data_IF_575040968028
#
_entry.id   IF_575040968028
#
_cell.length_a   1.000
_cell.length_b   1.000
_cell.length_c   1.000
_cell.angle_alpha   90.00
_cell.angle_beta   90.00
_cell.angle_gamma   90.00
#
_symmetry.space_group_name_H-M   'P 1'
#
loop_
_entity.id
_entity.type
_entity.pdbx_description
1 polymer ?
#
# COMPACT_ATOMS: atom_id res chain seq x y z
N UNK A 1 14.56 3.55 14.94
CA UNK A 1 14.47 2.85 13.75
C UNK A 1 13.93 1.60 14.92
N UNK A 2 12.77 0.93 14.78
CA UNK A 2 12.14 -0.09 15.22
C UNK A 2 12.11 -1.65 13.79
N UNK A 3 13.19 -1.97 14.34
CA UNK A 3 13.04 -3.37 13.49
C UNK A 3 11.88 -4.30 13.04
N UNK A 4 11.24 -4.14 12.40
CA UNK A 4 10.08 -5.52 12.08
C UNK A 4 10.72 -6.56 11.71
N UNK A 5 10.03 -7.17 12.63
CA UNK A 5 11.37 -9.00 11.91
C UNK A 5 10.64 -9.72 11.06
N UNK A 6 10.95 -9.95 10.03
CA UNK A 6 10.95 -10.79 8.39
C UNK A 6 9.81 -11.99 9.43
N UNK A 7 9.91 -12.78 10.38
CA UNK A 7 9.75 -13.76 10.97
C UNK A 7 9.43 -14.01 12.30
N UNK A 8 7.91 -14.45 12.63
CA UNK A 8 7.60 -14.36 14.34
C UNK A 8 7.24 -15.87 14.57
N UNK A 9 7.32 -16.11 15.90
CA UNK A 9 7.18 -17.60 16.22
C UNK A 9 5.21 -17.34 16.11
N UNK A 10 4.36 -17.89 15.48
CA UNK A 10 2.89 -17.58 15.57
C UNK A 10 2.57 -18.56 16.73
N UNK A 11 2.90 -19.65 17.19
CA UNK A 11 2.41 -20.69 18.23
C UNK A 11 3.82 -21.30 18.57
N UNK A 12 3.26 -21.93 19.71
CA UNK A 12 4.31 -23.21 20.60
C UNK A 12 3.65 -24.00 21.30
N UNK A 13 3.86 -25.04 21.81
CA UNK A 13 3.21 -26.35 22.39
C UNK A 13 4.32 -26.89 22.86
N UNK A 14 4.37 -27.11 24.23
CA UNK A 14 5.26 -27.99 24.50
C UNK A 14 4.84 -29.56 24.93
N UNK A 15 5.34 -30.56 23.85
CA UNK A 15 4.76 -31.98 24.36
C UNK A 15 5.25 -33.16 25.39
N UNK A 16 4.69 -33.33 26.21
CA UNK A 16 5.33 -34.26 27.13
C UNK A 16 5.74 -35.17 26.43
N UNK A 17 7.03 -36.10 26.81
CA UNK A 17 6.68 -37.20 26.26
C UNK A 17 8.56 -37.95 26.22
N UNK A 18 9.19 -38.93 26.48
CA UNK A 18 10.43 -39.32 26.03
C UNK A 18 10.50 -39.24 24.49
N UNK A 19 11.31 -38.23 24.63
CA UNK A 19 11.94 -37.58 23.09
C UNK A 19 12.87 -38.78 22.18
N UNK A 20 13.25 -39.29 23.27
CA UNK A 20 14.40 -40.24 22.60
C UNK A 20 15.98 -38.98 22.90
N UNK A 21 16.18 -38.27 22.91
CA UNK A 21 17.06 -37.41 23.13
C UNK A 21 17.46 -36.89 24.25
N UNK A 22 16.98 -37.36 25.59
CA UNK A 22 16.89 -37.46 26.99
C UNK A 22 16.75 -36.07 27.58
N UNK A 23 15.56 -35.85 27.03
CA UNK A 23 14.32 -34.57 27.21
C UNK A 23 13.01 -35.33 27.66
N UNK A 24 12.53 -35.02 28.67
CA UNK A 24 11.12 -35.53 28.95
C UNK A 24 10.28 -34.28 28.31
N UNK A 25 10.33 -33.27 27.27
CA UNK A 25 9.66 -32.70 26.46
C UNK A 25 9.63 -32.27 25.26
N UNK A 26 9.37 -31.90 24.70
CA UNK A 26 9.44 -31.53 22.91
C UNK A 26 8.87 -30.43 22.89
N UNK A 27 9.14 -29.52 21.79
CA UNK A 27 8.48 -28.21 21.29
C UNK A 27 8.02 -28.41 20.07
N UNK A 28 6.67 -28.18 19.88
CA UNK A 28 6.08 -27.52 18.19
C UNK A 28 6.24 -26.45 18.12
N UNK A 29 6.94 -25.92 17.03
CA UNK A 29 6.42 -24.45 16.82
C UNK A 29 6.43 -23.85 15.58
N UNK A 30 5.59 -23.43 15.48
CA UNK A 30 4.67 -22.78 14.27
C UNK A 30 5.59 -20.91 13.77
N UNK A 31 6.31 -21.33 12.91
CA UNK A 31 6.64 -20.18 12.56
C UNK A 31 6.19 -19.43 11.46
N UNK A 32 5.89 -17.31 11.31
CA UNK A 32 4.69 -17.11 10.54
C UNK A 32 5.72 -15.92 10.21
N UNK A 33 5.89 -15.82 8.33
CA UNK A 33 6.76 -15.27 8.12
C UNK A 33 5.67 -13.76 8.12
N UNK A 34 5.96 -12.79 8.56
CA UNK A 34 5.53 -10.95 8.86
C UNK A 34 6.08 -10.24 7.96
N UNK A 35 7.40 -10.74 7.84
CA UNK A 35 7.72 -9.38 6.40
C UNK A 35 7.66 -9.99 5.08
N UNK A 36 8.18 -9.36 4.30
CA UNK A 36 8.73 -9.72 2.63
C UNK A 36 10.29 -10.81 3.07
N UNK A 37 9.78 -11.92 3.86
CA UNK A 37 10.67 -12.78 3.78
C UNK A 37 10.62 -14.67 3.34
N UNK A 38 11.51 -15.05 2.90
CA UNK A 38 11.35 -16.66 3.61
C UNK A 38 12.22 -17.44 4.47
N UNK A 39 11.78 -18.40 4.80
CA UNK A 39 12.69 -19.25 5.24
C UNK A 39 13.44 -20.12 4.62
N UNK A 40 14.63 -19.52 4.08
CA UNK A 40 15.52 -20.70 3.46
C UNK A 40 16.14 -22.13 3.56
N UNK A 41 16.11 -21.52 5.09
CA UNK A 41 16.78 -23.43 5.89
C UNK A 41 16.79 -22.84 7.36
N UNK A 42 16.43 -24.46 7.76
CA UNK A 42 16.33 -24.49 9.45
C UNK A 42 17.61 -25.58 9.41
N UNK A 43 18.62 -25.04 10.56
CA UNK A 43 19.70 -25.78 10.42
C UNK A 43 19.42 -26.68 11.63
N UNK A 44 19.58 -28.10 10.96
CA UNK A 44 18.60 -29.35 11.48
C UNK A 44 20.05 -29.99 11.55
N UNK A 45 21.60 -30.01 11.19
CA UNK A 45 22.56 -30.29 11.26
C UNK A 45 22.97 -30.58 12.74
N UNK A 46 23.08 -31.89 13.29
CA UNK A 46 23.38 -33.07 14.80
C UNK A 46 23.23 -31.34 15.87
N UNK A 47 22.10 -32.19 16.49
CA UNK A 47 22.20 -31.21 17.97
C UNK A 47 23.45 -31.73 18.66
N UNK A 48 24.68 -30.51 18.59
CA UNK A 48 25.70 -30.96 19.18
C UNK A 48 25.69 -30.80 20.52
N UNK A 49 25.97 -31.71 21.56
CA UNK A 49 25.65 -31.93 22.71
C UNK A 49 26.06 -30.53 23.32
N UNK A 50 25.35 -29.74 23.96
CA UNK A 50 25.35 -28.16 24.53
C UNK A 50 24.04 -27.14 23.70
N UNK A 51 23.78 -27.40 22.61
CA UNK A 51 23.10 -26.14 22.01
C UNK A 51 21.40 -26.74 22.25
N UNK A 52 20.97 -25.56 22.66
CA UNK A 52 19.28 -25.63 23.65
C UNK A 52 18.60 -24.77 22.74
N UNK A 53 18.93 -23.97 21.39
CA UNK A 53 17.97 -23.44 20.67
C UNK A 53 18.05 -23.95 18.79
N UNK A 54 17.26 -23.85 17.95
CA UNK A 54 17.17 -23.96 16.76
C UNK A 54 17.56 -22.76 16.24
N UNK A 55 18.37 -22.42 15.00
CA UNK A 55 18.48 -21.67 13.94
C UNK A 55 18.30 -21.78 12.97
N UNK A 56 17.37 -20.74 12.55
CA UNK A 56 16.76 -20.55 10.93
C UNK A 56 17.37 -19.25 10.53
N UNK A 57 17.68 -19.66 9.08
CA UNK A 57 17.92 -18.51 8.23
C UNK A 57 16.65 -17.52 7.33
N UNK A 58 16.36 -16.76 7.42
CA UNK A 58 15.35 -16.14 6.22
C UNK A 58 16.33 -15.65 5.41
N UNK A 59 15.64 -15.27 4.13
CA UNK A 59 15.82 -14.28 3.23
C UNK A 59 15.43 -13.28 3.37
N UNK A 60 15.72 -11.96 2.93
CA UNK A 60 14.76 -10.73 2.76
C UNK A 60 14.18 -10.98 1.38
N UNK A 61 12.90 -10.72 0.56
CA UNK A 61 12.73 -10.91 -0.77
C UNK A 61 12.69 -9.40 -1.21
N UNK A 62 13.87 -9.11 -1.85
CA UNK A 62 14.05 -7.46 -2.02
C UNK A 62 13.25 -7.64 -3.40
N UNK A 63 13.00 -6.03 -4.20
CA UNK A 63 12.43 -5.45 -5.28
C UNK A 63 13.57 -6.32 -6.05
N UNK A 64 13.86 -7.38 -6.65
CA UNK A 64 14.84 -7.26 -8.04
C UNK A 64 14.34 -6.18 -9.15
N UNK A 65 15.23 -5.19 -8.97
CA UNK A 65 15.44 -4.24 -9.97
C UNK A 65 16.61 -4.51 -11.09
N UNK A 66 17.17 -6.05 -10.43
CA UNK A 66 18.83 -6.62 -11.61
C UNK A 66 18.03 -7.62 -12.25
N UNK A 67 17.56 -7.32 -13.58
CA UNK A 67 17.01 -8.47 -14.20
C UNK A 67 18.23 -9.55 -14.34
N UNK A 68 17.92 -10.63 -13.52
CA UNK A 68 19.15 -12.01 -13.68
C UNK A 68 19.10 -12.82 -14.77
N UNK A 69 18.22 -11.84 -16.47
CA UNK A 69 18.44 -12.18 -17.43
C UNK A 69 19.81 -12.04 -18.15
N UNK A 70 21.16 -12.87 -17.77
CA UNK A 70 21.90 -12.02 -19.09
C UNK A 70 21.84 -11.93 -20.00
N UNK A 71 20.67 -11.11 -20.48
CA UNK A 71 20.36 -10.43 -21.88
C UNK A 71 21.29 -9.05 -21.65
N UNK A 72 22.37 -8.65 -23.09
CA UNK A 72 23.24 -7.83 -23.52
C UNK A 72 22.52 -6.25 -22.90
N UNK A 73 23.21 -5.88 -21.98
CA UNK A 73 23.20 -4.57 -21.70
C UNK A 73 22.51 -3.47 -22.48
N UNK A 74 22.24 -3.72 -23.66
CA UNK A 74 21.91 -2.59 -24.85
C UNK A 74 19.90 -2.38 -24.68
N UNK A 75 19.58 -3.81 -24.34
CA UNK A 75 18.13 -3.27 -24.32
C UNK A 75 17.18 -3.62 -22.70
N UNK A 76 18.12 -3.21 -21.53
CA UNK A 76 17.96 -2.60 -20.15
C UNK A 76 17.73 -1.35 -20.48
N UNK A 77 16.02 -1.24 -21.17
CA UNK A 77 15.36 0.31 -20.88
C UNK A 77 15.42 0.23 -19.36
N UNK A 78 16.11 1.39 -18.73
CA UNK A 78 16.63 1.72 -17.29
C UNK A 78 14.99 1.50 -16.46
N UNK A 79 14.96 0.58 -15.86
CA UNK A 79 13.67 -0.20 -15.28
C UNK A 79 13.15 1.08 -14.32
N UNK A 80 14.31 2.03 -13.89
CA UNK A 80 13.75 3.51 -12.92
C UNK A 80 13.00 4.27 -14.26
N UNK A 81 13.35 4.61 -15.46
CA UNK A 81 12.63 5.15 -16.59
C UNK A 81 11.24 4.61 -16.78
N UNK A 82 11.49 2.89 -17.24
CA UNK A 82 9.64 2.71 -17.06
C UNK A 82 8.98 3.20 -15.80
N UNK A 83 9.37 2.41 -14.29
CA UNK A 83 8.87 2.87 -13.23
C UNK A 83 8.00 4.37 -13.07
N UNK A 84 9.10 5.03 -13.30
CA UNK A 84 8.99 6.69 -13.33
C UNK A 84 7.97 6.76 -14.23
N UNK A 85 7.81 6.22 -15.13
CA UNK A 85 6.77 6.67 -16.46
C UNK A 85 5.09 6.17 -16.16
N UNK A 86 5.61 5.07 -15.63
CA UNK A 86 4.11 4.06 -14.78
C UNK A 86 3.62 5.57 -13.54
N UNK A 87 4.61 5.61 -13.45
CA UNK A 87 4.44 6.58 -11.43
C UNK A 87 3.16 7.96 -11.99
N UNK A 88 3.54 8.72 -13.31
CA UNK A 88 3.59 9.57 -13.74
C UNK A 88 2.19 9.33 -14.13
N UNK A 89 1.86 8.12 -14.55
CA UNK A 89 0.68 7.52 -15.14
C UNK A 89 -0.36 7.71 -14.30
N UNK A 90 0.24 6.95 -12.85
CA UNK A 90 -0.54 6.69 -11.68
C UNK A 90 -0.98 8.00 -10.93
N UNK A 91 -0.22 8.94 -10.85
CA UNK A 91 -0.57 9.97 -10.17
C UNK A 91 -2.18 10.82 -11.16
N UNK A 92 -1.52 11.01 -12.60
CA UNK A 92 -2.84 11.54 -13.40
C UNK A 92 -4.04 10.63 -13.14
N UNK A 93 -3.73 9.63 -13.05
CA UNK A 93 -5.74 8.41 -12.58
C UNK A 93 -5.58 8.66 -11.24
N UNK A 94 -4.84 8.81 -10.33
CA UNK A 94 -5.41 8.93 -9.11
C UNK A 94 -5.69 10.69 -8.62
N UNK A 95 -5.02 11.78 -9.50
CA UNK A 95 -5.73 12.95 -9.42
C UNK A 95 -7.63 13.15 -10.33
N UNK A 96 -7.41 11.87 -11.28
CA UNK A 96 -8.98 11.90 -11.89
C UNK A 96 -10.04 11.34 -10.95
N UNK A 97 -9.39 10.13 -10.14
CA UNK A 97 -9.76 10.16 -8.93
C UNK A 97 -10.63 10.82 -8.04
N UNK A 98 -9.84 11.11 -7.26
CA UNK A 98 -9.97 12.55 -6.32
C UNK A 98 -10.76 13.24 -6.96
N UNK A 99 -11.01 13.74 -8.27
CA UNK A 99 -11.95 15.15 -8.82
C UNK A 99 -13.01 14.54 -9.05
N UNK A 100 -13.47 13.11 -9.40
CA UNK A 100 -14.36 12.46 -9.50
C UNK A 100 -15.72 12.01 -8.09
N UNK A 101 -14.07 11.72 -7.23
CA UNK A 101 -14.95 11.90 -5.69
C UNK A 101 -15.53 13.41 -4.86
N UNK A 102 -14.60 14.33 -5.15
CA UNK A 102 -15.11 15.28 -5.23
C UNK A 102 -16.39 15.71 -5.73
N UNK A 103 -16.75 14.94 -6.72
CA UNK A 103 -17.72 15.84 -7.81
C UNK A 103 -18.92 15.00 -7.51
N UNK A 104 -19.37 13.33 -7.09
CA UNK A 104 -20.28 12.57 -6.49
C UNK A 104 -20.25 13.38 -5.31
N UNK A 105 -19.72 13.47 -4.17
CA UNK A 105 -20.01 14.36 -2.96
C UNK A 105 -20.70 15.80 -3.19
N UNK A 106 -20.13 16.52 -4.18
CA UNK A 106 -21.41 17.63 -4.53
C UNK A 106 -22.78 17.29 -4.69
N UNK A 107 -22.57 16.54 -5.59
CA UNK A 107 -24.24 15.91 -6.18
C UNK A 107 -24.95 15.76 -5.05
N UNK A 108 -24.39 14.72 -3.78
CA UNK A 108 -24.94 13.94 -2.46
C UNK A 108 -25.80 15.22 -1.89
N UNK A 109 -24.70 16.35 -1.86
CA UNK A 109 -25.23 17.80 -1.04
C UNK A 109 -26.57 18.35 -1.50
N UNK A 110 -25.89 18.40 -3.05
CA UNK A 110 -27.16 18.84 -3.85
C UNK A 110 -28.73 18.47 -3.57
N UNK A 111 -28.54 17.41 -3.57
CA UNK A 111 -30.15 16.41 -3.49
C UNK A 111 -30.40 16.93 -1.97
N UNK A 112 -29.47 16.73 -1.05
CA UNK A 112 -29.79 16.78 0.31
C UNK A 112 -30.48 18.05 0.68
N UNK A 113 -30.12 18.67 0.20
CA UNK A 113 -30.55 20.57 0.48
C UNK A 113 -31.94 20.82 0.13
N UNK A 114 -32.29 19.98 -1.35
CA UNK A 114 -33.70 20.16 -1.26
C UNK A 114 -34.25 19.27 -0.52
N UNK A 115 -34.25 18.26 -0.03
CA UNK A 115 -35.32 17.94 0.69
C UNK A 115 -35.28 18.29 2.44
N UNK A 116 -34.11 19.31 2.41
CA UNK A 116 -34.61 20.09 3.89
C UNK A 116 -35.52 21.26 3.38
N UNK A 117 -35.43 21.82 2.40
CA UNK A 117 -36.62 22.85 2.14
C UNK A 117 -37.73 23.00 2.11
N UNK A 118 -38.38 21.73 2.83
CA UNK A 118 -39.68 20.78 2.25
C UNK A 118 -40.18 20.65 3.36
N UNK A 119 -39.52 20.74 4.54
CA UNK A 119 -39.97 21.28 5.78
C UNK A 119 -40.25 22.05 6.84
N UNK A 120 -40.11 23.88 5.94
CA UNK A 120 -40.15 25.11 6.84
C UNK A 120 -41.56 24.65 7.70
N UNK A 121 -41.70 24.05 8.77
CA UNK A 121 -42.72 24.51 9.82
C UNK A 121 -42.33 25.67 10.35
N UNK A 122 -43.17 26.30 10.33
CA UNK A 122 -43.95 27.91 10.89
C UNK A 122 -43.90 27.30 12.46
N UNK A 123 -43.15 27.88 13.75
CA UNK A 123 -42.74 28.13 14.57
C UNK A 123 -41.51 28.86 15.04
N UNK A 124 -41.83 30.37 15.01
CA UNK A 124 -42.42 31.09 15.95
C UNK A 124 -41.22 31.15 16.93
N UNK A 125 -40.45 32.38 17.30
CA UNK A 125 -40.39 33.22 18.99
C UNK A 125 -39.28 32.54 20.06
N UNK A 126 -38.18 33.26 20.27
CA UNK A 126 -37.19 33.81 20.57
C UNK A 126 -35.91 33.30 21.25
N UNK A 127 -35.18 34.82 21.29
CA UNK A 127 -33.92 35.28 21.43
C UNK A 127 -33.18 34.15 22.21
N UNK A 128 -31.96 34.01 21.52
CA UNK A 128 -30.91 34.71 22.08
C UNK A 128 -29.55 34.66 21.55
N UNK A 129 -28.73 35.97 21.29
CA UNK A 129 -27.29 35.85 20.51
C UNK A 129 -25.72 35.55 21.40
N UNK A 130 -25.40 34.36 21.32
CA UNK A 130 -24.50 34.22 21.28
C UNK A 130 -23.48 33.70 20.13
N UNK A 131 -22.26 34.45 19.86
CA UNK A 131 -21.22 34.72 18.73
C UNK A 131 -20.39 33.95 19.31
N UNK A 132 -20.60 32.36 18.78
CA UNK A 132 -19.56 31.40 18.66
C UNK A 132 -18.98 31.26 17.51
N UNK A 133 -17.22 31.94 17.17
CA UNK A 133 -16.71 31.75 16.11
C UNK A 133 -16.67 30.54 15.80
N UNK A 134 -17.81 29.28 15.62
CA UNK A 134 -17.31 28.16 15.00
C UNK A 134 -16.56 27.99 13.46
N UNK A 135 -15.08 27.96 13.75
CA UNK A 135 -14.28 28.15 12.66
C UNK A 135 -14.45 26.33 13.00
N UNK A 136 -15.44 25.86 12.35
CA UNK A 136 -14.67 24.26 11.50
C UNK A 136 -14.55 24.84 10.51
N UNK A 137 -12.82 24.33 10.74
CA UNK A 137 -12.03 23.61 9.76
C UNK A 137 -12.58 22.19 10.12
N UNK A 138 -13.64 22.07 8.86
CA UNK A 138 -13.89 20.99 8.54
C UNK A 138 -12.65 20.29 7.73
N UNK A 139 -11.71 19.82 7.98
CA UNK A 139 -10.20 19.28 7.30
C UNK A 139 -11.31 17.74 7.08
N UNK A 140 -11.75 18.22 6.25
CA UNK A 140 -12.88 16.76 5.84
C UNK A 140 -11.73 15.91 5.29
N UNK A 141 -11.28 14.72 5.35
CA UNK A 141 -10.31 13.48 5.31
C UNK A 141 -10.18 13.45 3.90
N UNK A 142 -9.15 14.17 3.16
CA UNK A 142 -9.58 14.09 1.25
C UNK A 142 -8.69 12.87 1.04
N UNK A 143 -9.26 11.74 0.05
CA UNK A 143 -8.49 11.17 -0.41
C UNK A 143 -6.52 11.34 -1.03
N UNK A 144 -6.67 12.72 -1.38
CA UNK A 144 -5.35 13.16 -1.22
C UNK A 144 -4.62 13.25 -0.50
N UNK A 145 -4.85 14.05 1.12
CA UNK A 145 -4.22 13.96 2.44
C UNK A 145 -4.01 12.48 3.06
N UNK A 146 -5.24 11.36 2.96
CA UNK A 146 -5.16 10.49 3.28
C UNK A 146 -3.88 9.49 2.49
N UNK A 147 -3.76 9.96 0.80
CA UNK A 147 -2.78 8.83 0.41
C UNK A 147 -1.34 9.94 0.63
N UNK A 148 -1.56 10.76 0.85
CA UNK A 148 -0.28 11.26 1.36
C UNK A 148 0.30 11.27 3.04
N UNK A 149 -0.36 10.94 3.87
CA UNK A 149 -0.12 10.15 5.00
C UNK A 149 0.26 8.52 5.21
N UNK A 150 -0.14 8.01 4.62
CA UNK A 150 -0.13 6.53 4.00
C UNK A 150 1.61 6.55 2.90
N UNK A 151 1.43 7.24 2.18
CA UNK A 151 2.62 7.59 1.38
C UNK A 151 3.89 7.59 2.13
N UNK A 152 3.70 8.43 3.23
CA UNK A 152 4.64 8.58 4.42
C UNK A 152 5.05 7.78 5.18
N UNK A 153 4.12 7.06 5.53
CA UNK A 153 4.12 5.57 6.77
C UNK A 153 4.67 4.99 5.95
N UNK A 154 4.56 4.44 4.70
CA UNK A 154 5.14 3.22 3.95
C UNK A 154 6.37 3.34 3.51
N UNK A 155 6.87 4.76 3.03
CA UNK A 155 8.27 4.95 2.86
C UNK A 155 9.03 5.05 3.98
N UNK A 156 8.44 5.58 5.42
CA UNK A 156 9.25 5.51 6.88
C UNK A 156 9.65 4.41 7.28
N UNK A 157 8.68 3.53 7.00
CA UNK A 157 8.58 2.13 7.70
C UNK A 157 9.44 1.04 6.68
N UNK A 158 9.71 1.59 5.31
CA UNK A 158 10.39 0.65 4.43
C UNK A 158 11.83 0.66 4.77
N UNK A 159 12.32 -0.58 4.92
CA UNK A 159 13.53 -0.91 5.66
C UNK A 159 14.43 -1.35 4.86
N UNK A 160 13.85 -2.21 3.31
CA UNK A 160 14.06 -2.68 1.96
C UNK A 160 15.68 -2.61 1.86
N UNK A 161 16.24 -1.30 2.80
CA UNK A 161 17.73 -0.99 2.22
C UNK A 161 17.91 -0.96 0.96
N UNK A 162 17.19 -0.20 0.00
CA UNK A 162 17.29 0.15 -2.10
C UNK A 162 18.53 -0.38 -1.83
N UNK A 163 19.31 -1.05 -2.45
CA UNK A 163 20.87 -0.92 -3.05
C UNK A 163 20.60 -0.70 -4.34
N UNK A 164 20.46 0.77 -4.43
CA UNK A 164 20.72 1.26 -6.03
C UNK A 164 22.38 0.76 -6.63
N UNK A 165 22.83 -0.45 -7.37
CA UNK A 165 23.86 -0.56 -7.43
C UNK A 165 24.49 0.70 -7.79
N UNK A 166 25.80 1.38 -7.25
CA UNK A 166 26.35 2.94 -7.58
C UNK A 166 26.79 3.43 -8.50
N UNK A 167 26.89 1.91 -9.56
CA UNK A 167 27.02 2.54 -10.83
C UNK A 167 26.22 3.08 -11.88
N UNK A 168 24.96 3.07 -11.45
CA UNK A 168 23.83 3.37 -12.96
C UNK A 168 23.98 5.57 -12.15
N UNK A 169 25.02 6.00 -13.10
CA UNK A 169 24.79 7.58 -12.86
C UNK A 169 23.02 8.20 -13.24
N UNK A 170 23.09 8.81 -12.98
CA UNK A 170 21.44 8.79 -12.82
C UNK A 170 21.37 9.54 -14.31
N UNK A 171 20.25 8.58 -15.15
CA UNK A 171 20.52 9.10 -16.73
C UNK A 171 20.01 10.54 -17.05
N UNK A 172 21.30 11.12 -17.61
CA UNK A 172 20.81 12.66 -18.03
C UNK A 172 19.73 13.25 -18.68
N UNK A 173 18.83 14.63 -18.04
CA UNK A 173 17.76 14.35 -17.64
C UNK A 173 17.22 15.78 -19.01
N UNK A 174 17.08 15.08 -19.97
CA UNK A 174 17.07 15.71 -20.82
C UNK A 174 15.74 15.19 -21.33
N UNK A 175 14.82 14.84 -20.51
CA UNK A 175 13.38 14.95 -20.35
C UNK A 175 12.53 16.32 -19.30
N UNK A 176 11.35 16.35 -20.06
CA UNK A 176 10.66 17.40 -19.43
C UNK A 176 11.06 17.99 -18.73
N UNK A 177 10.93 19.44 -18.40
CA UNK A 177 11.57 20.17 -17.20
C UNK A 177 10.77 20.29 -15.78
N UNK A 178 9.54 19.69 -15.83
CA UNK A 178 8.63 19.23 -14.79
C UNK A 178 8.55 17.74 -13.90
N UNK A 179 8.90 16.85 -14.49
CA UNK A 179 8.94 15.63 -14.01
C UNK A 179 9.83 15.36 -13.01
N UNK A 180 9.24 15.52 -11.78
CA UNK A 180 10.31 14.50 -10.64
C UNK A 180 10.59 13.22 -11.01
N UNK A 181 12.05 13.44 -10.99
CA UNK A 181 12.49 11.69 -10.60
C UNK A 181 12.39 11.37 -9.28
N UNK A 182 11.42 9.97 -9.61
CA UNK A 182 11.56 9.36 -8.25
C UNK A 182 12.87 8.41 -7.91
N UNK A 183 13.40 7.93 -6.79
CA UNK A 183 14.06 7.17 -6.61
C UNK A 183 13.07 5.39 -6.24
N UNK A 184 14.13 4.43 -6.63
CA UNK A 184 13.61 3.29 -6.52
C UNK A 184 12.74 3.33 -5.21
N UNK A 185 13.51 3.21 -3.71
CA UNK A 185 12.61 3.46 -2.84
C UNK A 185 11.35 4.61 -2.92
N UNK A 186 11.17 5.86 -3.46
CA UNK A 186 9.89 6.76 -3.69
C UNK A 186 9.00 5.41 -4.70
N UNK A 187 9.25 4.97 -6.00
CA UNK A 187 8.38 4.06 -6.42
C UNK A 187 8.00 3.10 -5.90
N UNK A 188 8.71 2.21 -4.56
CA UNK A 188 8.30 1.15 -3.84
C UNK A 188 7.11 1.65 -2.91
N UNK A 189 7.72 2.53 -2.08
CA UNK A 189 6.44 3.48 -1.16
C UNK A 189 5.09 3.89 -2.07
N UNK A 190 4.92 4.32 -3.09
CA UNK A 190 4.30 4.43 -3.99
C UNK A 190 3.22 3.42 -4.30
N UNK A 191 3.89 2.42 -4.95
CA UNK A 191 3.53 1.02 -5.26
C UNK A 191 2.76 0.64 -4.05
N UNK A 192 3.02 0.72 -2.80
CA UNK A 192 2.60 -0.21 -1.55
C UNK A 192 1.49 0.78 -1.61
N UNK A 193 1.40 2.31 -1.30
CA UNK A 193 0.52 3.04 -1.10
C UNK A 193 -0.80 2.60 -1.36
N UNK A 194 -0.94 2.34 -2.70
CA UNK A 194 -2.06 1.99 -3.71
C UNK A 194 -3.33 1.20 -2.76
N UNK A 195 -2.05 0.15 -2.48
CA UNK A 195 -2.61 -1.16 -1.58
C UNK A 195 -2.95 -1.03 -0.27
N UNK A 196 -2.92 0.25 0.22
CA UNK A 196 -3.28 0.53 1.74
C UNK A 196 -4.36 0.05 1.74
N UNK A 197 -5.33 -0.21 3.14
CA UNK A 197 -6.57 -0.85 3.26
C UNK A 197 -7.16 0.46 3.54
N UNK A 198 -6.51 1.86 3.95
CA UNK A 198 -6.85 3.15 4.54
C UNK A 198 -7.42 3.65 3.00
N UNK A 199 -7.10 3.70 2.12
CA UNK A 199 -7.68 4.35 1.35
C UNK A 199 -8.85 3.86 0.47
N UNK A 200 -9.04 2.99 0.64
CA UNK A 200 -10.35 2.28 -0.40
C UNK A 200 -11.41 1.77 0.68
N UNK A 201 -12.58 2.46 0.46
CA UNK A 201 -13.97 2.26 1.21
C UNK A 201 -14.12 0.21 1.57
N UNK A 202 -14.15 0.34 2.52
CA UNK A 202 -13.83 -1.44 2.91
C UNK A 202 -15.43 -1.73 2.05
N UNK A 203 -16.69 -1.11 1.66
CA UNK A 203 -18.34 -1.60 1.86
C UNK A 203 -17.88 -2.09 0.24
N UNK A 204 -17.53 -1.22 -0.66
CA UNK A 204 -17.28 -1.47 -2.40
C UNK A 204 -16.38 -2.10 -2.93
N UNK A 205 -15.40 -2.55 -2.29
CA UNK A 205 -14.54 -3.36 -2.85
C UNK A 205 -13.34 -4.89 -2.58
N UNK A 206 -14.39 -5.82 -2.76
CA UNK A 206 -13.66 -6.81 -2.56
C UNK A 206 -12.83 -7.29 -3.90
N UNK A 207 -12.07 -6.63 -5.10
CA UNK A 207 -11.36 -6.42 -5.35
C UNK A 207 -10.47 -5.93 -5.33
N UNK A 208 -10.66 -4.52 -4.65
CA UNK A 208 -9.14 -4.13 -3.68
C UNK A 208 -8.14 -5.22 -2.44
N UNK A 209 -8.83 -5.92 -2.22
CA UNK A 209 -8.42 -7.35 -1.16
C UNK A 209 -7.71 -8.12 -2.37
N UNK A 210 -8.06 -8.40 -3.64
CA UNK A 210 -7.64 -9.41 -4.55
C UNK A 210 -6.47 -8.46 -5.00
N UNK A 211 -6.74 -7.56 -5.37
CA UNK A 211 -5.66 -6.48 -5.71
C UNK A 211 -4.01 -6.70 -4.62
N UNK A 212 -4.51 -6.49 -3.49
CA UNK A 212 -3.74 -6.30 -2.55
C UNK A 212 -2.55 -7.85 -2.42
N UNK A 213 -3.93 -8.78 -2.01
CA UNK A 213 -3.64 -10.07 -2.49
C UNK A 213 -2.70 -10.46 -3.23
N UNK A 214 -2.52 -10.00 -4.62
CA UNK A 214 -1.55 -10.41 -5.50
C UNK A 214 -0.80 -9.59 -5.79
N UNK A 215 -0.63 -8.24 -5.29
CA UNK A 215 0.42 -7.06 -4.97
C UNK A 215 2.10 -8.18 -4.41
N UNK A 216 1.01 -8.84 -3.14
CA UNK A 216 2.19 -9.58 -2.75
C UNK A 216 2.89 -10.61 -2.98
N UNK A 217 2.37 -11.26 -4.85
CA UNK A 217 3.03 -12.64 -4.29
C UNK A 217 4.37 -11.49 -6.01
N UNK A 218 3.77 -10.21 -5.84
CA UNK A 218 4.85 -9.50 -7.44
C UNK A 218 6.45 -8.93 -6.49
N UNK A 219 7.15 -9.83 -6.89
CA UNK A 219 8.66 -9.01 -6.47
C UNK A 219 9.55 -8.31 -7.64
N UNK A 220 8.61 -7.61 -8.87
CA UNK A 220 8.83 -6.90 -9.65
C UNK A 220 8.35 -5.42 -9.27
N UNK A 221 9.09 -5.15 -8.81
CA UNK A 221 8.12 -3.14 -9.40
C UNK A 221 7.51 -2.73 -9.61
N UNK A 222 7.99 -2.46 -11.24
CA UNK A 222 7.37 -2.75 -12.20
C UNK A 222 5.99 -3.15 -12.99
N UNK A 223 6.00 -4.21 -12.53
CA UNK A 223 4.40 -5.27 -12.16
C UNK A 223 3.82 -5.03 -11.22
N UNK A 224 4.07 -4.82 -9.96
CA UNK A 224 3.73 -4.40 -9.09
C UNK A 224 3.08 -2.76 -8.98
N UNK A 225 3.40 -1.79 -9.91
CA UNK A 225 3.44 -0.24 -10.37
C UNK A 225 2.34 -0.69 -11.83
N UNK A 226 2.33 -1.57 -12.04
CA UNK A 226 1.33 -2.08 -13.16
C UNK A 226 -0.22 -2.62 -12.42
N UNK A 227 0.44 -2.94 -11.50
CA UNK A 227 -0.87 -3.74 -10.91
C UNK A 227 -1.92 -2.44 -10.28
N UNK A 228 -0.91 -2.00 -9.62
CA UNK A 228 -1.51 -0.44 -9.03
C UNK A 228 -2.90 0.07 -10.50
N UNK A 229 -1.76 0.45 -11.18
CA UNK A 229 -2.23 1.04 -12.45
C UNK A 229 -3.71 0.68 -12.98
N UNK A 230 -3.44 -0.82 -13.49
CA UNK A 230 -4.77 -1.51 -13.12
C UNK A 230 -6.39 -1.06 -12.53
N UNK A 231 -5.68 -1.24 -11.46
CA UNK A 231 -6.81 -1.21 -9.86
C UNK A 231 -7.39 0.25 -10.12
N UNK A 232 -6.22 1.46 -10.16
CA UNK A 232 -7.07 2.97 -10.34
C UNK A 232 -7.91 2.86 -11.70
N UNK A 233 -7.46 2.03 -12.61
CA UNK A 233 -8.02 2.77 -13.65
C UNK A 233 -9.42 1.58 -13.47
N UNK A 234 -9.49 0.59 -13.03
CA UNK A 234 -10.91 0.07 -12.52
C UNK A 234 -11.99 0.94 -11.54
N UNK A 235 -11.03 1.27 -10.81
CA UNK A 235 -11.66 2.07 -9.71
C UNK A 235 -12.56 3.29 -10.52
N UNK A 236 -11.63 4.25 -11.07
CA UNK A 236 -12.20 5.15 -12.07
C UNK A 236 -12.96 5.22 -12.87
N UNK A 237 -13.00 3.70 -13.53
CA UNK A 237 -14.09 3.57 -14.10
C UNK A 237 -15.58 2.90 -13.53
N UNK A 238 -15.65 2.64 -12.11
CA UNK A 238 -16.59 2.04 -11.25
C UNK A 238 -17.11 3.68 -11.21
N UNK A 239 -16.53 5.05 -10.58
CA UNK A 239 -16.93 5.97 -10.20
C UNK A 239 -17.18 7.01 -11.27
N UNK A 240 -16.66 6.38 -12.86
CA UNK A 240 -17.60 7.41 -13.99
C UNK A 240 -18.29 6.82 -13.88
N UNK A 241 -19.07 5.23 -14.05
CA UNK A 241 -20.25 4.82 -13.97
C UNK A 241 -21.48 5.26 -12.97
N UNK A 242 -21.23 5.46 -11.68
CA UNK A 242 -22.36 6.15 -10.45
C UNK A 242 -22.20 7.52 -11.15
N UNK A 243 -21.13 7.95 -11.13
CA UNK A 243 -21.41 9.59 -11.48
C UNK A 243 -22.66 9.76 -12.84
N UNK A 244 -22.76 8.85 -13.74
CA UNK A 244 -23.77 8.58 -14.92
C UNK A 244 -24.69 8.10 -14.44
N UNK A 245 -25.00 7.46 -13.64
CA UNK A 245 -26.35 7.02 -13.00
C UNK A 245 -26.77 8.06 -12.26
N UNK A 246 -26.35 8.78 -11.20
CA UNK A 246 -27.34 9.77 -10.37
C UNK A 246 -27.38 10.75 -11.39
N UNK A 247 -26.95 10.99 -12.80
CA UNK A 247 -27.39 12.37 -13.48
C UNK A 247 -28.52 11.89 -14.25
N UNK A 248 -28.28 10.67 -14.15
CA UNK A 248 -29.32 10.27 -15.57
C UNK A 248 -30.78 10.02 -14.50
N UNK A 249 -30.88 9.68 -13.47
CA UNK A 249 -31.79 9.97 -12.24
C UNK A 249 -32.30 11.09 -11.79
N UNK A 250 -31.52 12.32 -12.10
CA UNK A 250 -32.01 13.82 -12.12
C UNK A 250 -33.13 13.99 -13.43
#
# INVERSE_FOLDING_TARGET
LQTMPLCEVESFQTLQGDTGFGTSYSILATLRVVGRGSLVYIDQEEIVEGREYLTGWCTELCDDTCSESGRKEEEEEDLLVIGNQIADKLEDVFTSIVLLEEKLERLEEEDNDLFLDTYDIEDDDDDDEDDDDDEDDDDEDSLQKRFEQVYQTVKATDMQGYRISSSSSPPNPTRSPNKKWRSVQDLTALSWSYFHQELWPEEEFDTSLSYRLKSMEIVNLNQRLRLALDMLMEYRSCLKETLKRERDDE
#
